data_IF_256977192029
#
_entry.id   IF_256977192029
#
_cell.length_a   1.000
_cell.length_b   1.000
_cell.length_c   1.000
_cell.angle_alpha   90.00
_cell.angle_beta   90.00
_cell.angle_gamma   90.00
#
_symmetry.space_group_name_H-M   'P 1'
#
loop_
_entity.id
_entity.type
_entity.pdbx_description
1 polymer ?
#
# COMPACT_ATOMS: atom_id res chain seq x y z
N UNK A 1 25.24 -23.91 -7.90
CA UNK A 1 24.56 -22.81 -8.09
C UNK A 1 23.71 -22.61 -6.90
N UNK A 2 23.92 -22.00 -5.50
CA UNK A 2 22.68 -22.13 -4.85
C UNK A 2 21.39 -21.61 -5.13
N UNK A 3 20.22 -22.02 -6.03
CA UNK A 3 19.13 -21.34 -6.09
C UNK A 3 18.36 -20.77 -4.74
N UNK A 4 18.96 -19.57 -4.63
CA UNK A 4 18.26 -19.04 -3.19
C UNK A 4 16.76 -18.76 -3.46
N UNK A 5 16.17 -19.78 -2.64
CA UNK A 5 14.69 -19.73 -2.96
C UNK A 5 13.61 -18.53 -3.08
N UNK A 6 13.53 -17.72 -3.85
CA UNK A 6 12.86 -16.08 -3.96
C UNK A 6 11.40 -16.71 -3.63
N UNK A 7 12.07 -16.18 -1.60
CA UNK A 7 10.65 -15.70 -0.94
C UNK A 7 10.81 -14.79 -0.25
N UNK A 8 9.29 -14.75 0.63
CA UNK A 8 9.41 -13.24 1.05
C UNK A 8 10.26 -13.15 2.03
N UNK A 9 10.70 -11.70 2.17
CA UNK A 9 12.06 -11.46 2.90
C UNK A 9 11.91 -11.96 4.95
N UNK A 10 12.35 -11.94 5.33
CA UNK A 10 12.37 -12.56 6.69
C UNK A 10 11.60 -12.30 7.54
N UNK A 11 10.51 -12.91 8.39
CA UNK A 11 9.13 -12.73 8.97
C UNK A 11 8.60 -12.11 7.90
N UNK A 12 7.99 -12.39 6.82
CA UNK A 12 7.12 -11.37 6.02
C UNK A 12 6.22 -13.38 5.97
N UNK A 13 4.90 -13.07 5.99
CA UNK A 13 4.06 -14.06 5.42
C UNK A 13 2.90 -13.90 5.61
N UNK A 14 2.18 -14.86 4.84
CA UNK A 14 0.56 -14.62 4.33
C UNK A 14 -0.39 -14.39 5.83
N UNK A 15 -1.03 -13.46 6.39
CA UNK A 15 -1.75 -13.35 7.32
C UNK A 15 -2.52 -14.44 7.66
N UNK A 16 -2.73 -15.29 8.54
CA UNK A 16 -4.44 -16.28 8.36
C UNK A 16 -5.46 -15.52 8.64
N UNK A 17 -6.64 -15.94 8.68
CA UNK A 17 -7.88 -15.24 8.97
C UNK A 17 -8.15 -14.71 10.82
N UNK A 18 -7.67 -15.60 11.53
CA UNK A 18 -7.41 -15.21 13.14
C UNK A 18 -6.26 -14.10 12.87
N UNK A 19 -5.14 -13.94 12.55
CA UNK A 19 -4.53 -13.12 12.79
C UNK A 19 -5.22 -12.35 12.19
N UNK A 20 -5.86 -11.85 10.76
CA UNK A 20 -6.27 -10.53 10.82
C UNK A 20 -7.65 -10.32 11.55
N UNK A 21 -8.39 -11.11 12.13
CA UNK A 21 -9.48 -10.98 12.74
C UNK A 21 -8.70 -10.15 14.48
N UNK A 22 -7.65 -10.91 14.72
CA UNK A 22 -6.95 -10.33 15.92
C UNK A 22 -6.96 -8.97 15.35
N UNK A 23 -6.11 -8.43 14.16
CA UNK A 23 -5.64 -7.54 13.85
C UNK A 23 -6.47 -6.38 13.86
N UNK A 24 -7.59 -6.56 13.40
CA UNK A 24 -8.15 -5.89 13.15
C UNK A 24 -9.37 -5.04 14.04
N UNK A 25 -9.42 -6.24 15.34
CA UNK A 25 -10.52 -6.16 16.35
C UNK A 25 -9.29 -5.27 17.53
N UNK A 26 -8.40 -5.54 17.75
CA UNK A 26 -7.42 -4.66 17.98
C UNK A 26 -6.50 -4.24 18.13
N UNK A 27 -5.90 -3.99 17.01
CA UNK A 27 -4.70 -2.84 16.91
C UNK A 27 -5.22 -1.51 15.57
N UNK A 28 -5.58 -2.52 14.87
CA UNK A 28 -6.32 -1.34 13.73
C UNK A 28 -7.54 -0.27 14.08
N UNK A 29 -6.94 1.16 13.37
CA UNK A 29 -8.34 2.12 14.37
C UNK A 29 -8.41 2.85 12.60
N UNK A 30 -9.58 2.55 12.70
CA UNK A 30 -9.96 3.82 11.28
C UNK A 30 -10.04 5.03 11.36
N UNK A 31 -10.53 6.05 12.82
CA UNK A 31 -10.54 7.09 12.36
C UNK A 31 -8.76 7.99 12.63
N UNK A 32 -8.25 7.08 13.30
CA UNK A 32 -6.33 7.59 12.67
C UNK A 32 -5.97 7.57 11.26
N UNK A 33 -6.64 6.51 10.90
CA UNK A 33 -6.34 6.69 9.10
C UNK A 33 -7.19 7.77 8.76
N UNK A 34 -8.11 7.98 8.56
CA UNK A 34 -9.07 8.62 8.20
C UNK A 34 -8.52 10.57 8.83
N UNK A 35 -8.36 10.60 9.69
CA UNK A 35 -7.62 11.86 10.08
C UNK A 35 -6.26 11.68 9.59
N UNK A 36 -5.47 10.79 9.18
CA UNK A 36 -4.41 10.65 8.23
C UNK A 36 -4.82 11.66 6.49
N UNK A 37 -5.82 10.63 6.14
CA UNK A 37 -6.12 11.14 4.86
C UNK A 37 -6.34 12.44 4.62
N UNK A 38 -6.79 13.14 5.70
CA UNK A 38 -7.31 14.88 5.65
C UNK A 38 -7.78 14.68 3.76
N UNK A 39 -8.99 13.80 3.93
CA UNK A 39 -9.64 14.01 2.57
C UNK A 39 -10.43 15.05 2.20
N UNK A 40 -10.84 15.78 1.30
CA UNK A 40 -11.93 16.72 1.15
C UNK A 40 -13.08 16.75 1.01
N UNK A 41 -13.55 15.31 1.15
CA UNK A 41 -14.89 14.78 0.58
C UNK A 41 -14.59 13.58 1.63
N UNK A 42 -16.21 12.61 1.78
CA UNK A 42 -16.44 11.52 2.39
C UNK A 42 -15.43 10.41 1.96
N UNK A 43 -14.44 9.93 2.28
CA UNK A 43 -13.83 8.91 1.71
C UNK A 43 -14.36 7.60 1.11
N UNK A 44 -14.55 7.01 0.16
CA UNK A 44 -14.88 5.96 -0.02
C UNK A 44 -13.53 4.44 -0.11
N UNK A 45 -14.18 3.98 0.91
CA UNK A 45 -12.53 2.48 1.10
C UNK A 45 -13.09 1.59 -0.18
N UNK A 46 -12.35 0.35 0.05
CA UNK A 46 -12.44 -0.91 -0.95
C UNK A 46 -11.84 -1.80 0.32
N UNK A 47 -11.73 -2.73 -0.17
CA UNK A 47 -10.98 -4.38 0.41
C UNK A 47 -11.38 -5.63 -0.12
N UNK A 48 -9.85 -5.86 -0.57
CA UNK A 48 -9.97 -7.38 -0.69
C UNK A 48 -9.51 -8.29 -0.03
N UNK A 49 -10.80 -9.58 -0.17
CA UNK A 49 -10.62 -10.58 0.37
C UNK A 49 -9.48 -11.38 0.81
N UNK A 50 -9.49 -12.25 -0.44
CA UNK A 50 -8.76 -13.53 -0.40
C UNK A 50 -7.70 -13.21 -1.53
N UNK A 51 -7.89 -12.43 -2.78
CA UNK A 51 -7.25 -12.72 -4.19
C UNK A 51 -6.06 -13.17 -4.47
N UNK A 52 -5.17 -12.48 -3.52
CA UNK A 52 -3.72 -13.16 -3.74
C UNK A 52 -3.20 -14.11 -3.12
N UNK A 53 -3.99 -14.55 -1.39
CA UNK A 53 -3.40 -15.05 -0.31
C UNK A 53 -4.10 -16.24 -0.91
N UNK A 54 -5.41 -16.47 -1.44
CA UNK A 54 -6.43 -17.60 -1.12
C UNK A 54 -6.72 -17.66 0.42
N UNK A 55 -6.82 -16.68 1.59
CA UNK A 55 -7.01 -17.32 2.34
C UNK A 55 -8.51 -16.18 2.69
N UNK A 56 -9.80 -16.54 2.86
CA UNK A 56 -10.92 -15.73 2.60
C UNK A 56 -12.14 -16.89 3.40
N UNK A 57 -12.68 -16.06 4.41
CA UNK A 57 -13.83 -16.73 5.29
C UNK A 57 -14.81 -17.89 3.92
N UNK A 58 -15.31 -18.78 4.25
CA UNK A 58 -15.78 -19.80 2.82
C UNK A 58 -16.81 -18.72 2.64
N UNK A 59 -17.86 -18.26 3.29
CA UNK A 59 -18.69 -17.86 2.89
C UNK A 59 -18.79 -16.15 1.72
N UNK A 60 -17.67 -15.84 1.52
CA UNK A 60 -17.02 -15.09 0.87
C UNK A 60 -16.33 -15.61 -0.64
N UNK A 61 -16.09 -16.59 -0.82
CA UNK A 61 -15.40 -17.37 -1.71
C UNK A 61 -16.11 -17.10 -3.20
N UNK A 62 -17.08 -16.84 -3.62
CA UNK A 62 -17.69 -16.05 -4.85
C UNK A 62 -16.54 -14.33 -5.15
N UNK A 63 -16.59 -13.68 -4.07
CA UNK A 63 -16.16 -12.49 -4.00
C UNK A 63 -14.93 -12.42 -3.87
N UNK A 64 -14.03 -13.52 -3.26
CA UNK A 64 -12.65 -13.70 -2.70
C UNK A 64 -11.42 -13.02 -3.69
N UNK A 65 -11.46 -12.83 -5.24
CA UNK A 65 -11.05 -12.28 -5.85
C UNK A 65 -11.73 -10.74 -5.90
N UNK A 66 -12.77 -10.30 -5.81
CA UNK A 66 -13.46 -9.02 -5.75
C UNK A 66 -13.03 -7.87 -5.53
N UNK A 67 -13.14 -6.57 -5.55
CA UNK A 67 -12.73 -5.72 -5.16
C UNK A 67 -14.31 -5.04 -4.49
N UNK A 68 -14.30 -5.61 -2.95
CA UNK A 68 -15.68 -4.67 -2.49
C UNK A 68 -15.57 -3.58 -1.95
N UNK A 69 -16.59 -2.81 -2.69
CA UNK A 69 -16.69 -1.06 -2.33
C UNK A 69 -17.48 -0.47 -0.66
N UNK A 70 -16.56 -0.16 0.24
CA UNK A 70 -17.37 0.70 1.12
C UNK A 70 -17.21 2.43 1.01
N UNK A 71 -18.37 2.45 0.68
CA UNK A 71 -19.09 3.85 0.51
C UNK A 71 -20.25 4.51 1.15
N UNK A 72 -21.21 3.35 1.11
CA UNK A 72 -22.61 3.66 2.26
C UNK A 72 -21.61 3.36 3.90
N UNK A 73 -21.57 4.36 5.04
CA UNK A 73 -21.41 4.88 6.31
C UNK A 73 -21.79 5.42 6.73
N UNK A 74 -22.45 5.33 8.41
CA UNK A 74 -22.55 6.80 8.79
C UNK A 74 -21.47 7.49 9.33
N UNK A 75 -20.69 6.69 9.56
CA UNK A 75 -19.40 6.87 10.92
C UNK A 75 -18.34 5.67 10.88
N UNK A 76 -17.33 6.11 11.17
CA UNK A 76 -15.96 5.56 11.62
C UNK A 76 -16.26 3.91 12.45
N UNK A 77 -17.25 3.49 12.84
CA UNK A 77 -17.29 2.62 13.81
C UNK A 77 -18.21 1.06 12.32
N UNK A 78 -19.16 1.95 11.84
CA UNK A 78 -19.55 0.60 10.41
C UNK A 78 -17.97 0.46 9.76
N UNK A 79 -17.78 1.15 9.27
CA UNK A 79 -16.31 0.81 8.45
C UNK A 79 -15.51 -0.35 8.87
N UNK A 80 -15.32 -0.30 10.50
CA UNK A 80 -14.93 -1.07 11.19
C UNK A 80 -15.40 -2.34 11.44
N UNK A 81 -16.55 -1.98 11.29
CA UNK A 81 -17.47 -3.48 11.18
C UNK A 81 -17.46 -4.62 9.85
N UNK A 82 -17.74 -3.54 9.06
CA UNK A 82 -17.48 -4.06 7.60
C UNK A 82 -16.50 -4.44 6.85
N UNK A 83 -14.90 -3.99 7.62
CA UNK A 83 -13.84 -4.79 7.64
C UNK A 83 -13.89 -5.89 8.27
N UNK A 84 -14.15 -5.86 9.22
CA UNK A 84 -14.50 -6.82 10.46
C UNK A 84 -14.61 -8.19 9.98
N UNK A 85 -16.28 -8.14 9.13
CA UNK A 85 -16.76 -9.04 8.46
C UNK A 85 -15.85 -9.76 7.52
N UNK A 86 -15.88 -8.64 6.57
CA UNK A 86 -15.04 -9.24 5.29
C UNK A 86 -13.39 -10.20 5.59
N UNK A 87 -13.18 -9.71 7.11
CA UNK A 87 -11.55 -10.19 7.17
C UNK A 87 -10.37 -9.72 5.96
N UNK A 88 -9.90 -8.89 5.28
CA UNK A 88 -9.74 -8.57 4.20
C UNK A 88 -7.90 -8.72 4.08
N UNK A 89 -7.39 -9.31 2.78
CA UNK A 89 -6.42 -9.53 2.85
C UNK A 89 -5.64 -7.92 2.57
N UNK A 90 -6.54 -7.00 2.41
CA UNK A 90 -5.92 -5.53 2.24
C UNK A 90 -7.33 -4.68 1.99
N UNK A 91 -7.10 -3.31 2.87
CA UNK A 91 -7.78 -2.48 2.80
C UNK A 91 -7.12 -0.88 2.17
N UNK A 92 -7.98 -0.65 1.30
CA UNK A 92 -7.72 0.59 0.37
C UNK A 92 -8.88 1.93 0.32
N UNK A 93 -8.41 2.98 0.45
CA UNK A 93 -9.19 3.83 0.47
C UNK A 93 -9.47 4.34 -1.52
N UNK A 94 -10.16 5.28 -1.66
CA UNK A 94 -10.29 6.14 -3.24
C UNK A 94 -9.23 7.01 -3.13
N UNK A 95 -8.68 7.31 -3.82
CA UNK A 95 -8.13 9.03 -3.89
C UNK A 95 -8.92 9.95 -4.63
N UNK A 96 -10.04 9.49 -5.09
CA UNK A 96 -11.25 10.51 -5.73
C UNK A 96 -11.94 11.53 -5.03
N UNK A 97 -11.80 12.62 -5.20
CA UNK A 97 -12.84 13.31 -4.40
C UNK A 97 -14.02 13.98 -5.31
N UNK A 98 -15.50 13.81 -4.27
CA UNK A 98 -16.62 13.54 -4.81
C UNK A 98 -17.34 14.85 -4.93
N UNK A 99 -18.07 15.49 -5.35
CA UNK A 99 -19.34 16.42 -5.20
C UNK A 99 -20.49 15.76 -5.88
N UNK A 100 -21.49 15.34 -5.44
CA UNK A 100 -23.27 14.89 -5.70
C UNK A 100 -22.63 13.52 -7.10
N UNK A 101 -21.86 12.80 -6.12
CA UNK A 101 -21.07 11.54 -6.87
C UNK A 101 -20.52 12.16 -8.58
N UNK A 102 -19.91 12.94 -8.81
CA UNK A 102 -18.93 13.17 -9.48
C UNK A 102 -17.76 13.46 -9.26
N UNK A 103 -16.81 12.74 -9.61
CA UNK A 103 -15.23 12.83 -9.49
C UNK A 103 -15.01 14.56 -9.85
N UNK A 104 -14.53 15.29 -8.87
CA UNK A 104 -14.37 16.14 -8.80
C UNK A 104 -12.69 16.77 -8.68
N UNK A 105 -11.76 16.36 -8.50
CA UNK A 105 -10.55 15.60 -8.34
C UNK A 105 -10.02 14.67 -8.09
N UNK A 106 -8.57 13.89 -7.66
CA UNK A 106 -8.02 13.06 -7.19
C UNK A 106 -6.50 13.96 -7.10
N UNK A 107 -6.64 12.55 -5.51
CA UNK A 107 -5.13 12.69 -4.80
C UNK A 107 -3.99 12.28 -5.85
N UNK A 108 -2.94 13.12 -5.95
CA UNK A 108 -1.66 12.51 -7.16
C UNK A 108 -1.06 11.91 -5.74
N UNK A 109 -0.59 10.90 -5.86
CA UNK A 109 0.06 9.75 -5.69
C UNK A 109 1.33 8.84 -6.64
N UNK A 110 2.16 8.56 -5.63
CA UNK A 110 3.63 7.25 -6.66
C UNK A 110 3.72 6.71 -5.79
N UNK A 111 3.20 5.32 -6.61
CA UNK A 111 3.64 4.11 -6.19
C UNK A 111 4.92 3.39 -6.23
N UNK A 112 5.88 3.08 -5.33
CA UNK A 112 7.10 2.41 -5.93
C UNK A 112 7.30 0.67 -5.26
N UNK A 113 7.01 -0.20 -6.13
CA UNK A 113 6.97 -1.21 -5.50
C UNK A 113 8.10 -2.36 -6.16
N UNK A 114 8.73 -3.28 -5.54
CA UNK A 114 9.51 -3.95 -5.87
C UNK A 114 9.70 -4.83 -7.30
N UNK A 115 8.18 -4.89 -7.48
CA UNK A 115 8.09 -5.41 -9.22
C UNK A 115 8.62 -4.66 -10.22
N UNK A 116 8.85 -3.12 -9.87
CA UNK A 116 9.43 -2.24 -10.78
C UNK A 116 11.06 -2.05 -10.74
N UNK A 117 11.27 -2.73 -10.24
CA UNK A 117 13.03 -2.51 -9.83
C UNK A 117 13.46 -3.98 -10.46
N UNK A 118 14.73 -4.17 -11.39
CA UNK A 118 15.82 -5.08 -11.72
C UNK A 118 16.34 -5.73 -10.49
N UNK A 119 16.12 -6.50 -9.91
CA UNK A 119 17.05 -7.43 -8.95
C UNK A 119 18.28 -7.72 -9.54
N UNK A 120 19.36 -7.26 -9.26
CA UNK A 120 20.56 -7.94 -10.44
C UNK A 120 20.90 -9.54 -9.72
N UNK A 121 19.95 -10.60 -8.27
CA UNK A 121 20.13 -11.50 -8.16
C UNK A 121 18.85 -12.35 -8.71
N UNK A 122 17.74 -11.43 -8.66
CA UNK A 122 16.36 -12.71 -9.25
C UNK A 122 16.34 -11.95 -10.63
N UNK A 123 16.51 -10.85 -10.88
CA UNK A 123 16.11 -10.75 -12.38
C UNK A 123 14.94 -9.63 -12.32
N UNK A 124 14.00 -9.76 -13.67
CA UNK A 124 12.86 -8.58 -13.96
C UNK A 124 11.81 -9.09 -13.71
N UNK A 125 10.67 -8.06 -13.58
CA UNK A 125 9.29 -8.84 -13.06
C UNK A 125 9.06 -10.22 -14.64
N UNK A 126 9.46 -10.12 -15.53
CA UNK A 126 8.92 -10.85 -16.33
C UNK A 126 10.12 -12.25 -16.27
N UNK A 127 10.83 -12.28 -15.57
CA UNK A 127 11.51 -13.66 -15.56
C UNK A 127 10.81 -14.18 -13.73
N UNK A 128 10.85 -13.35 -12.97
CA UNK A 128 9.66 -13.71 -11.89
C UNK A 128 8.23 -14.37 -12.31
N UNK A 129 7.22 -14.01 -13.29
CA UNK A 129 6.28 -14.06 -14.04
C UNK A 129 6.44 -15.77 -14.19
N UNK A 130 7.02 -15.89 -14.99
CA UNK A 130 7.70 -16.98 -15.76
C UNK A 130 7.99 -18.48 -14.21
N UNK A 131 8.37 -17.64 -13.42
CA UNK A 131 8.84 -18.91 -11.99
C UNK A 131 7.51 -18.92 -10.90
N UNK A 132 6.46 -18.17 -11.35
CA UNK A 132 5.04 -17.89 -10.51
C UNK A 132 5.28 -17.02 -9.16
N UNK A 133 6.47 -16.00 -9.48
CA UNK A 133 6.93 -15.54 -8.62
C UNK A 133 6.57 -13.74 -8.57
N UNK A 134 5.92 -13.12 -9.35
CA UNK A 134 5.53 -11.92 -9.26
C UNK A 134 5.31 -11.37 -8.03
N UNK A 135 4.67 -11.59 -7.25
CA UNK A 135 4.15 -11.03 -5.71
C UNK A 135 5.42 -10.92 -4.81
N UNK A 136 6.15 -12.28 -5.58
CA UNK A 136 7.07 -12.20 -3.89
C UNK A 136 8.42 -11.48 -4.72
N UNK A 137 8.93 -10.79 -3.14
CA UNK A 137 10.10 -10.11 -3.58
C UNK A 137 11.33 -10.37 -2.48
N UNK A 138 12.55 -9.92 -2.40
CA UNK A 138 13.60 -9.69 -1.78
C UNK A 138 13.81 -8.62 -1.16
N UNK A 139 14.91 -8.74 0.23
CA UNK A 139 15.14 -7.45 1.13
C UNK A 139 15.68 -6.45 0.22
N UNK A 140 16.84 -7.22 -1.03
CA UNK A 140 17.17 -6.28 -1.78
C UNK A 140 16.56 -5.17 -2.60
N UNK A 141 15.57 -5.78 -2.72
CA UNK A 141 14.61 -5.22 -3.75
C UNK A 141 13.86 -4.09 -2.82
N UNK A 142 13.52 -4.88 -1.58
CA UNK A 142 13.01 -3.46 -1.07
C UNK A 142 13.70 -2.31 -0.62
N UNK A 143 15.02 -2.51 -0.16
CA UNK A 143 15.99 -1.47 0.09
C UNK A 143 16.28 -0.29 -1.41
N UNK A 144 16.80 -1.18 -2.33
CA UNK A 144 16.45 -0.65 -3.78
C UNK A 144 15.18 0.70 -3.99
N UNK A 145 14.08 0.17 -3.77
CA UNK A 145 12.71 0.75 -3.70
C UNK A 145 12.87 2.06 -2.51
N UNK A 146 12.96 1.43 -1.46
CA UNK A 146 13.40 2.43 -0.09
C UNK A 146 14.21 3.69 -0.70
N UNK A 147 15.66 3.34 -1.49
CA UNK A 147 16.41 4.47 -1.81
C UNK A 147 15.45 5.42 -3.27
N UNK A 148 15.36 4.38 -3.67
CA UNK A 148 14.58 5.49 -5.35
C UNK A 148 13.15 6.53 -4.49
N UNK A 149 12.94 5.46 -3.85
CA UNK A 149 11.82 6.43 -3.00
C UNK A 149 12.38 7.63 -2.11
N UNK A 150 13.36 7.60 -1.10
CA UNK A 150 13.91 8.89 -1.01
C UNK A 150 14.70 9.90 -2.14
N UNK A 151 15.01 9.54 -3.17
CA UNK A 151 15.20 10.14 -4.33
C UNK A 151 13.94 10.86 -4.70
N UNK A 152 13.08 10.22 -5.11
CA UNK A 152 11.95 10.67 -5.69
C UNK A 152 11.25 12.32 -4.86
N UNK A 153 10.99 11.92 -3.70
CA UNK A 153 10.56 12.44 -2.57
C UNK A 153 11.57 13.45 -2.69
N UNK A 154 12.88 14.01 -2.45
CA UNK A 154 13.79 15.11 -2.83
C UNK A 154 13.14 15.72 -4.17
N UNK A 155 13.18 14.82 -5.34
CA UNK A 155 12.36 15.52 -6.50
C UNK A 155 11.69 16.45 -6.36
N UNK A 156 10.78 15.22 -5.87
CA UNK A 156 9.09 16.15 -5.70
C UNK A 156 9.01 17.33 -4.98
N UNK A 157 9.58 17.44 -3.77
CA UNK A 157 9.76 18.55 -2.90
C UNK A 157 10.02 19.93 -3.38
N UNK A 158 10.66 19.59 -4.71
CA UNK A 158 10.62 20.85 -5.20
C UNK A 158 10.09 21.74 -5.97
N UNK A 159 9.19 21.03 -6.56
CA UNK A 159 7.59 21.43 -6.47
C UNK A 159 6.18 21.22 -6.18
N UNK A 160 6.13 19.82 -4.73
CA UNK A 160 4.70 19.99 -4.05
C UNK A 160 5.78 20.53 -2.66
N UNK A 161 4.64 20.74 -1.27
CA UNK A 161 5.03 21.32 -0.36
C UNK A 161 3.90 20.14 0.68
N UNK A 162 3.36 19.65 0.34
CA UNK A 162 2.77 18.52 1.41
C UNK A 162 2.68 17.14 1.28
N UNK A 163 3.99 16.65 1.10
CA UNK A 163 3.96 15.39 0.40
C UNK A 163 3.93 14.32 1.80
N UNK A 164 3.77 13.24 2.11
CA UNK A 164 3.49 12.51 2.64
C UNK A 164 3.99 11.00 2.53
N UNK A 165 4.77 10.16 3.05
CA UNK A 165 5.32 9.05 2.92
C UNK A 165 4.57 7.58 3.89
N UNK A 166 4.17 6.54 2.88
CA UNK A 166 3.70 4.90 3.31
C UNK A 166 4.08 4.45 2.97
N UNK A 167 4.99 3.23 3.97
CA UNK A 167 5.69 2.24 3.66
C UNK A 167 4.31 1.15 3.50
N UNK A 168 4.31 0.99 2.37
CA UNK A 168 3.02 -0.11 1.93
C UNK A 168 2.66 -1.34 2.19
N UNK A 169 3.93 -1.98 3.15
CA UNK A 169 3.92 -3.71 3.57
C UNK A 169 5.23 -3.84 2.53
N UNK A 170 5.02 -3.58 1.35
CA UNK A 170 5.88 -4.61 0.39
C UNK A 170 7.01 -3.13 -0.59
N UNK A 171 6.52 -2.04 -0.92
CA UNK A 171 6.90 -0.88 -1.08
C UNK A 171 6.81 0.31 -0.55
N UNK A 172 6.65 1.72 -1.19
CA UNK A 172 6.60 2.75 -0.48
C UNK A 172 5.32 3.85 -1.36
N UNK A 173 4.63 4.57 -0.84
CA UNK A 173 4.05 5.37 -1.65
C UNK A 173 4.49 6.86 -1.02
N UNK A 174 4.15 7.62 -1.96
CA UNK A 174 4.53 8.85 -1.79
C UNK A 174 2.93 9.82 -2.37
N UNK A 175 2.30 10.48 -1.30
CA UNK A 175 1.05 11.03 -1.48
C UNK A 175 0.94 12.22 -1.40
N UNK A 176 0.45 13.28 -2.23
CA UNK A 176 0.72 14.56 -2.16
C UNK A 176 -1.13 15.31 -2.01
N UNK A 177 -0.65 15.93 -0.70
CA UNK A 177 -1.93 16.82 0.00
C UNK A 177 -1.61 18.40 -1.10
N UNK A 178 -1.15 18.74 -1.80
CA UNK A 178 -1.23 20.13 -1.71
C UNK A 178 -2.61 20.21 -3.14
N UNK A 179 -3.66 20.94 -2.62
CA UNK A 179 -5.14 21.28 -2.91
C UNK A 179 -4.80 21.40 -4.66
N UNK A 180 -4.14 22.05 -4.95
CA UNK A 180 -3.96 22.31 -6.76
C UNK A 180 -3.02 20.82 -7.62
N UNK A 181 -2.73 20.12 -6.73
CA UNK A 181 -2.66 18.48 -7.39
C UNK A 181 -3.71 17.73 -7.53
N UNK A 182 -4.98 18.09 -6.09
CA UNK A 182 -6.31 17.22 -7.09
C UNK A 182 -6.87 17.85 -8.16
N UNK A 183 -6.54 19.05 -8.76
CA UNK A 183 -7.17 20.04 -9.90
C UNK A 183 -6.40 19.32 -11.16
N UNK A 184 -5.28 18.48 -11.10
CA UNK A 184 -4.46 18.09 -12.03
C UNK A 184 -5.39 17.49 -13.06
N UNK A 185 -5.19 18.01 -14.10
CA UNK A 185 -5.74 17.21 -15.60
C UNK A 185 -5.00 15.60 -15.88
N UNK A 186 -5.77 14.76 -16.51
CA UNK A 186 -5.23 13.18 -16.38
C UNK A 186 -4.07 13.92 -17.77
N UNK A 187 -3.37 14.18 -18.75
CA UNK A 187 -3.11 15.13 -19.12
C UNK A 187 -1.58 15.85 -18.85
N UNK A 188 -1.83 16.25 -17.46
CA UNK A 188 -0.88 16.72 -16.63
C UNK A 188 0.12 15.63 -15.81
N UNK A 189 -1.11 14.64 -15.22
CA UNK A 189 -0.45 13.27 -14.46
C UNK A 189 0.29 12.74 -15.08
N UNK A 190 -0.25 12.38 -16.63
CA UNK A 190 0.86 12.09 -17.22
C UNK A 190 2.33 12.67 -18.07
N UNK A 191 2.20 13.50 -17.76
CA UNK A 191 3.49 14.36 -18.17
C UNK A 191 4.00 14.59 -16.85
N UNK A 192 3.63 14.68 -15.75
CA UNK A 192 4.60 14.14 -14.23
C UNK A 192 5.22 12.81 -14.32
N UNK A 193 4.00 11.89 -14.68
CA UNK A 193 4.27 10.13 -14.44
C UNK A 193 6.09 10.14 -15.81
N UNK A 194 5.46 10.88 -16.84
CA UNK A 194 6.36 10.66 -17.75
C UNK A 194 8.15 11.45 -17.43
N UNK A 195 7.50 12.50 -16.69
CA UNK A 195 9.02 13.00 -16.60
C UNK A 195 9.60 12.25 -15.24
N UNK A 196 8.56 11.59 -14.29
CA UNK A 196 9.64 11.12 -13.08
C UNK A 196 9.98 9.68 -13.87
N UNK A 197 9.64 8.92 -14.94
CA UNK A 197 10.16 7.67 -15.35
C UNK A 197 11.40 8.19 -16.19
N UNK A 198 11.20 9.21 -16.90
CA UNK A 198 12.61 9.29 -17.84
C UNK A 198 14.07 9.76 -16.92
N UNK A 199 13.56 9.92 -15.70
CA UNK A 199 14.61 10.40 -14.75
C UNK A 199 15.24 9.24 -14.16
N UNK A 200 14.27 8.10 -14.48
CA UNK A 200 14.84 6.42 -14.33
C UNK A 200 14.42 5.90 -12.69
N UNK A 201 12.99 6.56 -12.22
CA UNK A 201 12.22 6.34 -11.41
C UNK A 201 11.57 5.42 -11.32
N UNK A 202 11.00 4.47 -10.81
CA UNK A 202 10.62 2.80 -10.82
C UNK A 202 9.21 3.19 -10.39
N UNK A 203 8.45 4.30 -10.50
CA UNK A 203 6.90 4.30 -9.86
C UNK A 203 5.71 3.71 -10.96
N UNK A 204 5.26 2.89 -10.34
CA UNK A 204 3.86 2.65 -10.99
C UNK A 204 3.03 3.74 -11.89
N UNK A 205 3.24 3.74 -13.14
CA UNK A 205 2.43 4.68 -14.37
C UNK A 205 1.14 4.76 -14.32
N UNK A 206 0.81 3.66 -13.87
CA UNK A 206 -0.98 3.82 -13.54
C UNK A 206 -1.56 4.47 -12.43
N UNK A 207 -0.74 4.59 -10.95
CA UNK A 207 -1.15 4.94 -10.06
C UNK A 207 -0.45 6.71 -10.21
N UNK A 208 0.43 7.14 -10.34
CA UNK A 208 0.51 8.31 -11.14
C UNK A 208 -0.75 9.02 -11.81
N UNK A 209 -0.79 8.33 -13.13
CA UNK A 209 -1.87 8.90 -13.76
C UNK A 209 -3.36 9.29 -13.68
N UNK A 210 -3.28 8.51 -12.53
CA UNK A 210 -5.12 8.56 -11.99
C UNK A 210 -5.69 7.28 -12.43
N UNK A 211 -5.33 6.64 -13.11
CA UNK A 211 -6.40 5.05 -13.78
C UNK A 211 -6.11 4.44 -12.67
N UNK A 212 -5.53 4.03 -11.67
CA UNK A 212 -5.73 3.34 -10.93
C UNK A 212 -6.03 4.28 -9.25
N UNK A 213 -7.09 4.18 -8.98
CA UNK A 213 -7.87 5.10 -8.15
C UNK A 213 -7.62 4.85 -6.38
N UNK A 214 -7.73 3.38 -6.87
CA UNK A 214 -7.07 2.63 -5.15
C UNK A 214 -5.74 2.99 -4.85
N UNK A 215 -5.60 3.11 -3.63
CA UNK A 215 -4.05 2.57 -3.13
C UNK A 215 -5.09 2.65 -1.22
N UNK A 216 -3.60 1.79 -1.35
CA UNK A 216 -3.30 0.73 0.22
C UNK A 216 -3.54 1.90 1.18
N UNK A 217 -4.99 1.65 1.93
CA UNK A 217 -4.95 2.45 3.35
C UNK A 217 -4.18 2.32 4.67
N UNK A 218 -3.57 3.56 5.33
CA UNK A 218 -2.33 3.73 6.18
C UNK A 218 -3.02 3.27 7.01
N UNK A 219 -2.33 2.43 7.83
CA UNK A 219 -2.53 1.95 9.45
C UNK A 219 -3.07 0.43 9.28
N UNK A 220 -3.60 0.09 7.93
CA UNK A 220 -4.04 -1.26 7.67
C UNK A 220 -2.88 -2.43 7.30
N UNK A 221 -4.02 -3.50 7.20
CA UNK A 221 -2.57 -4.69 7.25
C UNK A 221 -2.71 -5.09 5.74
N UNK A 222 -1.09 -5.30 5.69
CA UNK A 222 -0.62 -5.96 4.25
C UNK A 222 -0.88 -7.77 4.50
N UNK A 223 -2.01 -8.21 4.40
CA UNK A 223 -2.06 -9.35 4.77
C UNK A 223 -1.36 -10.53 3.73
N UNK A 224 -0.47 -10.39 2.83
CA UNK A 224 0.20 -11.05 1.90
C UNK A 224 1.98 -11.03 2.73
N UNK A 225 2.08 -10.13 3.34
CA UNK A 225 3.41 -10.15 4.07
C UNK A 225 3.13 -9.63 5.54
N UNK A 226 2.34 -9.67 5.90
CA UNK A 226 1.94 -9.41 7.43
C UNK A 226 2.72 -8.30 8.39
N UNK A 227 2.46 -7.24 7.53
CA UNK A 227 2.95 -5.76 7.75
C UNK A 227 1.82 -4.74 7.56
N UNK A 228 1.90 -3.25 8.82
CA UNK A 228 1.50 -2.71 8.83
C UNK A 228 1.52 -1.32 7.80
N UNK A 229 0.64 -1.07 6.96
CA UNK A 229 0.96 0.25 5.70
C UNK A 229 1.12 1.04 6.70
N UNK A 230 2.56 1.81 7.29
CA UNK A 230 2.98 2.82 8.19
C UNK A 230 3.03 4.18 7.42
N UNK A 231 2.83 5.15 7.76
CA UNK A 231 3.01 6.46 7.32
C UNK A 231 4.48 6.71 8.42
N UNK A 232 5.00 7.19 7.73
CA UNK A 232 6.69 7.94 7.81
C UNK A 232 6.58 8.92 7.77
N UNK A 233 7.67 10.08 8.31
CA UNK A 233 8.07 10.98 7.97
C UNK A 233 9.61 11.08 7.44
N UNK A 234 9.66 12.24 6.88
CA UNK A 234 10.72 12.59 6.05
C UNK A 234 12.26 11.89 6.57
N UNK A 235 12.59 12.26 7.78
CA UNK A 235 13.49 12.32 8.93
C UNK A 235 13.62 10.20 8.80
N UNK A 236 12.64 9.85 8.87
CA UNK A 236 12.86 8.51 9.34
C UNK A 236 12.82 7.50 8.09
N UNK A 237 12.75 7.98 6.83
CA UNK A 237 12.85 7.10 5.77
C UNK A 237 14.22 6.30 5.38
N UNK A 238 15.34 7.20 5.48
CA UNK A 238 16.41 6.71 5.46
C UNK A 238 16.43 5.85 6.82
N UNK A 239 16.54 6.00 7.61
CA UNK A 239 17.26 5.22 9.19
C UNK A 239 15.76 3.54 9.17
N UNK A 240 14.58 4.12 8.02
CA UNK A 240 13.74 3.09 8.23
C UNK A 240 13.79 1.73 7.80
N UNK A 241 13.79 0.50 8.49
CA UNK A 241 14.17 -0.72 8.73
C UNK A 241 12.82 -1.64 9.07
N UNK A 242 12.13 -2.43 8.20
CA UNK A 242 10.69 -2.80 8.25
C UNK A 242 10.88 -4.04 8.68
N UNK A 243 11.77 -4.87 9.22
CA UNK A 243 12.25 -5.92 9.54
C UNK A 243 12.10 -5.66 11.35
N UNK A 244 12.45 -4.52 12.03
CA UNK A 244 12.39 -4.56 13.39
C UNK A 244 11.66 -3.12 13.58
N UNK A 245 11.24 -2.22 13.10
CA UNK A 245 10.22 -1.51 13.03
C UNK A 245 8.89 -1.89 13.77
N UNK A 246 8.85 -1.62 14.98
CA UNK A 246 7.37 -2.11 15.53
C UNK A 246 6.31 -1.59 15.65
N UNK A 247 6.42 -0.71 14.47
CA UNK A 247 5.13 0.33 13.84
C UNK A 247 4.74 -0.34 12.57
N UNK A 248 5.48 -0.74 12.11
CA UNK A 248 4.80 -1.94 10.66
C UNK A 248 4.81 -3.47 10.96
N UNK A 249 5.05 -4.36 12.39
CA UNK A 249 4.92 -5.50 12.44
C UNK A 249 3.66 -5.42 13.81
N UNK A 250 3.13 -6.47 12.94
CA UNK A 250 1.39 -6.71 13.72
C UNK A 250 1.96 -7.36 14.99
N UNK A 251 1.16 -6.91 16.02
CA UNK A 251 1.60 -7.40 17.66
C UNK A 251 1.33 -9.22 17.48
N UNK A 252 0.21 -9.92 16.64
CA UNK A 252 0.57 -11.29 16.50
C UNK A 252 1.70 -11.74 16.30
N UNK A 253 2.47 -11.43 14.88
CA UNK A 253 3.53 -11.88 15.27
C UNK A 253 4.53 -11.37 16.28
N UNK A 254 4.88 -9.71 17.17
CA UNK A 254 5.87 -10.21 17.88
C UNK A 254 5.62 -11.26 19.04
N UNK A 255 4.12 -11.37 19.34
CA UNK A 255 4.07 -12.36 20.43
C UNK A 255 4.82 -14.00 20.17
N UNK A 256 4.46 -13.84 19.16
CA UNK A 256 5.60 -15.04 18.44
C UNK A 256 6.81 -15.28 18.53
N UNK A 257 7.84 -14.32 18.23
CA UNK A 257 8.83 -14.38 18.97
C UNK A 257 9.74 -14.28 20.40
N UNK A 258 8.59 -13.61 21.53
CA UNK A 258 8.27 -13.77 22.59
C UNK A 258 8.07 -15.00 23.31
N UNK A 259 7.76 -16.11 22.56
CA UNK A 259 6.92 -17.61 23.14
C UNK A 259 8.07 -18.53 23.14
N UNK A 260 9.35 -17.91 22.14
CA UNK A 260 10.72 -19.06 22.26
C UNK A 260 11.94 -18.80 23.16
#
# INVERSE_FOLDING_TARGET
>A
MQVHSYSYPEGMQFATLEERKEFYSSEFNIERAMSWLQHPSKPCFAVIIGRHTKIYPLKYKDDAEDTIIIDVYSGPHEISEQILEFLPESVYYDRDVYLDDKVVGQELAFDLDPENVKCPIHGELAEKMKKHQGLSFCTLELNMVKEETLRLYEHLKKGFSKLKIVYSGRGFHIHVFDLDAYDLSVEARRKIALDVKNRGFPIDEWVTTGEMRLIRLPFSLNGLVSRIATPLEEGELESFYPFSDARCIPKFLRMKTTSL
#
